data_IF_889296225858
#
_entry.id   IF_889296225858
#
_cell.length_a   1.000
_cell.length_b   1.000
_cell.length_c   1.000
_cell.angle_alpha   90.00
_cell.angle_beta   90.00
_cell.angle_gamma   90.00
#
_symmetry.space_group_name_H-M   'P 1'
#
loop_
_entity.id
_entity.type
_entity.pdbx_description
1 polymer ?
#
# COMPACT_ATOMS: atom_id res chain seq x y z
N UNK A 1 -20.31 -10.39 0.03
CA UNK A 1 -19.90 -12.02 0.57
C UNK A 1 -20.29 -11.92 1.93
N UNK A 2 -21.02 -12.85 2.07
CA UNK A 2 -21.24 -12.96 3.47
C UNK A 2 -20.91 -14.55 4.22
N UNK A 3 -20.36 -13.63 5.59
CA UNK A 3 -19.42 -15.22 6.63
C UNK A 3 -18.31 -15.62 6.50
N UNK A 4 -17.35 -15.41 6.14
CA UNK A 4 -16.60 -15.67 6.64
C UNK A 4 -15.85 -15.18 7.94
N UNK A 5 -16.41 -16.04 9.27
CA UNK A 5 -16.05 -15.26 10.57
C UNK A 5 -14.21 -15.75 10.42
N UNK A 6 -13.76 -15.08 10.49
CA UNK A 6 -12.11 -14.89 10.24
C UNK A 6 -11.79 -15.29 11.57
N UNK A 7 -10.91 -16.28 12.31
CA UNK A 7 -10.76 -16.14 13.68
C UNK A 7 -9.92 -14.81 13.86
N UNK A 8 -10.57 -14.58 15.03
CA UNK A 8 -10.10 -12.99 15.34
C UNK A 8 -8.77 -13.14 16.70
N UNK A 9 -7.45 -12.93 15.81
CA UNK A 9 -6.08 -12.52 16.82
C UNK A 9 -6.33 -12.00 17.94
N UNK A 10 -5.92 -11.92 19.07
CA UNK A 10 -5.99 -11.17 20.31
C UNK A 10 -6.83 -10.58 20.74
N UNK A 11 -7.15 -9.68 21.76
CA UNK A 11 -7.84 -9.02 22.32
C UNK A 11 -8.55 -7.82 22.37
N UNK A 12 -7.25 -6.98 21.98
CA UNK A 12 -7.50 -5.35 21.68
C UNK A 12 -8.98 -5.45 20.75
N UNK A 13 -10.05 -4.30 21.20
CA UNK A 13 -11.03 -3.86 20.32
C UNK A 13 -10.69 -3.52 19.21
N UNK A 14 -11.54 -3.73 17.85
CA UNK A 14 -11.31 -2.97 16.54
C UNK A 14 -11.79 -1.41 16.50
N UNK A 15 -11.44 -0.99 15.90
CA UNK A 15 -12.02 0.70 15.18
C UNK A 15 -13.45 -0.03 14.34
N UNK A 16 -14.55 1.53 14.25
CA UNK A 16 -15.10 0.69 12.99
C UNK A 16 -15.52 -0.04 12.21
N UNK A 17 -14.46 -0.01 11.45
CA UNK A 17 -13.99 -0.59 9.91
C UNK A 17 -13.11 -2.39 9.75
N UNK A 18 -12.38 -2.21 11.19
CA UNK A 18 -11.67 -2.92 11.37
C UNK A 18 -10.73 -2.88 10.33
N UNK A 19 -10.19 -1.55 9.74
CA UNK A 19 -9.39 -1.31 8.66
C UNK A 19 -8.29 -0.46 9.21
N UNK A 20 -7.46 0.06 8.43
CA UNK A 20 -6.18 0.86 8.27
C UNK A 20 -6.71 2.67 8.40
N UNK A 21 -8.08 2.55 7.80
CA UNK A 21 -8.92 3.78 7.54
C UNK A 21 -9.57 4.22 8.82
N UNK A 22 -9.67 3.29 9.91
CA UNK A 22 -9.45 3.88 11.08
C UNK A 22 -8.79 5.05 11.56
N UNK A 23 -7.85 4.83 11.14
CA UNK A 23 -6.59 5.70 11.47
C UNK A 23 -6.95 7.36 10.53
N UNK A 24 -7.48 7.99 11.60
CA UNK A 24 -7.26 9.84 11.25
C UNK A 24 -8.46 9.68 9.93
N UNK A 25 -7.64 10.26 8.71
CA UNK A 25 -8.20 10.58 7.27
C UNK A 25 -7.57 9.87 6.01
N UNK A 26 -6.79 8.47 6.47
CA UNK A 26 -6.65 7.97 5.64
C UNK A 26 -7.62 6.90 4.65
N UNK A 27 -7.54 6.99 3.28
CA UNK A 27 -7.88 6.48 2.14
C UNK A 27 -7.22 5.23 1.75
N UNK A 28 -7.66 4.16 0.92
CA UNK A 28 -7.27 3.23 0.07
C UNK A 28 -8.02 3.26 -1.03
N UNK A 29 -6.99 3.45 -2.23
CA UNK A 29 -7.85 2.70 -3.45
C UNK A 29 -7.10 1.89 -4.49
N UNK A 30 -7.57 1.30 -5.37
CA UNK A 30 -6.70 0.24 -6.12
C UNK A 30 -7.49 0.57 -7.54
N UNK A 31 -6.51 -0.26 -8.33
CA UNK A 31 -6.42 -0.13 -9.72
C UNK A 31 -6.16 -1.85 -9.74
N UNK A 32 -7.27 -2.44 -10.57
CA UNK A 32 -6.95 -3.81 -10.87
C UNK A 32 -6.76 -4.43 -12.25
N UNK A 33 -5.52 -5.01 -12.63
CA UNK A 33 -5.60 -5.48 -13.86
C UNK A 33 -5.75 -7.13 -13.84
N UNK A 34 -6.83 -7.41 -14.86
CA UNK A 34 -7.03 -8.81 -14.61
C UNK A 34 -7.22 -9.40 -16.04
N UNK A 35 -6.55 -9.59 -17.13
CA UNK A 35 -6.67 -9.88 -18.39
C UNK A 35 -6.21 -10.60 -18.54
N UNK A 36 -6.14 -12.09 -19.82
CA UNK A 36 -5.93 -13.04 -20.07
C UNK A 36 -4.51 -13.51 -18.73
N UNK A 37 -3.41 -13.15 -19.21
CA UNK A 37 -2.02 -13.70 -18.45
C UNK A 37 -1.76 -12.51 -17.43
N UNK A 38 -2.13 -11.25 -17.26
CA UNK A 38 -1.66 -10.04 -16.96
C UNK A 38 -2.85 -10.23 -15.16
N UNK A 39 -2.25 -10.47 -14.59
CA UNK A 39 -2.67 -10.77 -12.77
C UNK A 39 -1.97 -9.58 -11.87
N UNK A 40 -2.11 -8.22 -12.40
CA UNK A 40 -1.32 -7.17 -11.06
C UNK A 40 -2.26 -5.93 -10.55
N UNK A 41 -1.80 -5.12 -10.22
CA UNK A 41 -2.65 -3.49 -10.55
C UNK A 41 -1.95 -2.99 -9.55
N UNK A 42 -2.01 -1.65 -8.75
CA UNK A 42 -2.09 -1.00 -8.29
C UNK A 42 -2.78 -0.46 -6.49
N UNK A 43 -2.06 -0.25 -5.87
CA UNK A 43 -2.85 0.13 -4.27
C UNK A 43 -1.64 1.53 -3.95
N UNK A 44 -3.10 2.11 -3.70
CA UNK A 44 -2.52 3.65 -3.00
C UNK A 44 -2.87 3.29 -1.28
N UNK A 45 -2.36 4.08 -0.30
CA UNK A 45 -2.51 4.79 0.63
C UNK A 45 -2.56 6.39 0.78
N UNK A 46 -3.73 7.15 0.81
CA UNK A 46 -3.31 8.48 1.04
C UNK A 46 -3.69 8.95 2.67
N UNK A 47 -2.77 9.44 2.82
CA UNK A 47 -2.67 9.70 4.29
C UNK A 47 -3.67 10.64 4.71
N UNK A 48 -3.75 11.67 3.71
CA UNK A 48 -4.21 13.26 3.62
C UNK A 48 -4.49 13.44 2.17
N UNK A 49 -5.03 14.59 1.95
CA UNK A 49 -5.41 15.24 0.52
C UNK A 49 -4.18 15.55 0.12
N UNK A 50 -2.91 16.00 1.04
CA UNK A 50 -2.05 16.83 0.13
C UNK A 50 -0.71 16.42 1.07
N UNK A 51 -0.22 15.41 0.94
CA UNK A 51 0.98 14.44 1.74
C UNK A 51 1.80 15.76 1.39
N UNK A 52 2.56 16.22 0.28
CA UNK A 52 3.45 17.24 0.05
C UNK A 52 3.55 18.61 1.02
N UNK A 53 2.37 19.40 0.92
CA UNK A 53 2.06 20.35 1.95
C UNK A 53 2.05 20.05 3.43
N UNK A 54 0.90 18.77 3.85
CA UNK A 54 0.49 18.00 4.97
C UNK A 54 1.84 17.16 5.16
N UNK A 55 3.11 16.93 5.49
CA UNK A 55 3.88 16.05 5.57
C UNK A 55 3.61 14.95 6.99
N UNK A 56 2.69 13.74 6.46
CA UNK A 56 2.65 12.86 7.87
C UNK A 56 4.42 12.48 8.34
N UNK A 57 3.98 12.41 9.45
CA UNK A 57 5.68 11.49 10.30
C UNK A 57 5.51 10.18 9.54
N UNK A 58 6.83 9.61 9.22
CA UNK A 58 6.91 8.12 8.78
C UNK A 58 8.11 7.59 9.21
N UNK A 59 8.07 6.24 9.03
CA UNK A 59 9.47 5.46 8.87
C UNK A 59 9.45 4.36 8.52
N UNK A 60 10.22 4.08 8.23
CA UNK A 60 11.18 2.55 7.54
C UNK A 60 11.69 1.90 8.04
N UNK A 61 11.40 0.38 8.57
CA UNK A 61 12.13 -1.02 8.71
C UNK A 61 12.47 -1.75 7.49
N UNK A 62 14.09 -2.13 7.23
CA UNK A 62 13.85 -2.98 6.50
C UNK A 62 14.36 -3.86 7.01
N UNK A 63 13.57 -5.42 6.48
CA UNK A 63 13.96 -6.65 6.95
C UNK A 63 14.73 -7.23 6.47
N UNK A 64 14.62 -7.46 5.21
CA UNK A 64 15.60 -7.82 4.20
C UNK A 64 15.04 -6.59 2.90
N UNK A 65 16.75 -6.95 2.49
CA UNK A 65 16.99 -5.96 1.14
C UNK A 65 17.15 -6.14 -0.30
N UNK A 66 16.05 -7.50 -0.44
CA UNK A 66 16.01 -7.68 -1.94
C UNK A 66 14.59 -7.24 -2.79
N UNK A 67 13.93 -5.97 -1.91
CA UNK A 67 13.04 -5.21 -2.89
C UNK A 67 13.27 -3.93 -3.63
N UNK A 68 12.54 -3.62 -4.56
CA UNK A 68 13.20 -2.54 -5.73
C UNK A 68 12.11 -1.26 -5.28
N UNK A 69 11.83 -0.81 -3.89
CA UNK A 69 11.68 -0.10 -3.29
C UNK A 69 11.93 1.44 -3.35
N UNK A 70 11.51 2.28 -3.84
CA UNK A 70 12.19 3.55 -4.22
C UNK A 70 11.26 4.53 -2.86
N UNK A 71 12.09 5.98 -2.80
CA UNK A 71 11.63 6.52 -1.59
C UNK A 71 12.17 6.39 -0.23
N UNK A 72 12.81 5.25 0.14
CA UNK A 72 12.81 5.01 1.67
C UNK A 72 13.99 5.35 2.22
N UNK A 73 15.06 6.03 1.49
CA UNK A 73 16.51 6.94 1.62
C UNK A 73 15.53 8.35 2.20
N UNK A 74 15.02 8.42 1.61
CA UNK A 74 14.90 10.14 2.23
C UNK A 74 13.81 10.00 3.05
N UNK A 75 12.86 9.19 3.29
CA UNK A 75 11.86 9.03 4.11
C UNK A 75 12.89 8.33 5.38
N UNK A 76 13.96 7.76 5.37
CA UNK A 76 14.36 7.24 6.72
C UNK A 76 15.14 8.46 7.00
N UNK A 77 15.87 9.58 6.64
CA UNK A 77 16.75 10.53 6.66
C UNK A 77 15.79 11.79 7.48
N UNK A 78 13.96 11.59 6.49
CA UNK A 78 12.95 13.03 6.77
C UNK A 78 12.67 13.16 7.75
N UNK A 79 12.30 11.33 7.69
CA UNK A 79 10.88 11.13 8.46
C UNK A 79 9.59 11.40 8.43
N UNK A 80 9.35 11.47 6.79
CA UNK A 80 8.16 12.06 6.55
C UNK A 80 7.37 11.55 5.35
N UNK A 81 6.68 11.57 4.88
CA UNK A 81 6.24 11.56 3.26
C UNK A 81 5.98 12.90 2.78
N UNK A 82 6.07 12.13 1.40
CA UNK A 82 5.79 13.46 0.16
C UNK A 82 4.50 13.31 -0.71
N UNK A 83 4.29 12.13 -0.83
CA UNK A 83 3.30 11.38 -1.58
C UNK A 83 2.42 10.65 -1.00
N UNK A 84 1.37 9.84 -1.46
CA UNK A 84 0.95 9.10 -1.20
C UNK A 84 1.49 7.52 -1.04
N UNK A 85 1.69 6.58 -0.10
CA UNK A 85 2.12 5.26 -0.67
C UNK A 85 1.82 4.37 -1.82
N UNK A 86 2.85 3.85 -2.68
CA UNK A 86 1.89 3.17 -3.32
C UNK A 86 2.45 1.79 -3.61
N UNK A 87 1.95 0.82 -3.63
CA UNK A 87 1.96 -0.78 -3.88
C UNK A 87 1.99 -1.13 -5.36
N UNK A 88 2.65 -1.77 -5.47
CA UNK A 88 2.54 -2.52 -6.96
C UNK A 88 3.81 -3.39 -7.45
N UNK A 89 3.38 -3.98 -8.59
CA UNK A 89 4.79 -5.15 -8.60
C UNK A 89 6.40 -4.79 -9.01
N UNK A 90 7.21 -5.88 -9.07
CA UNK A 90 8.48 -5.12 -9.10
C UNK A 90 9.03 -4.68 -10.01
N UNK A 91 8.59 -4.99 -11.37
CA UNK A 91 8.90 -4.14 -12.43
C UNK A 91 8.36 -2.76 -13.03
N UNK A 92 7.14 -2.47 -11.99
CA UNK A 92 6.28 -1.36 -12.35
C UNK A 92 6.74 -0.38 -11.18
N UNK A 93 7.32 -0.08 -10.69
CA UNK A 93 8.10 0.58 -9.74
C UNK A 93 8.55 1.74 -10.27
N UNK A 94 9.10 1.84 -11.29
CA UNK A 94 9.38 2.98 -12.23
C UNK A 94 8.70 3.87 -12.77
N UNK A 95 7.20 3.04 -12.97
CA UNK A 95 6.12 3.39 -13.57
C UNK A 95 5.67 4.57 -12.62
N UNK A 96 5.47 3.72 -11.54
CA UNK A 96 4.45 4.56 -10.80
C UNK A 96 4.89 5.54 -10.03
N UNK A 97 6.56 5.43 -9.66
CA UNK A 97 6.99 6.11 -9.23
C UNK A 97 6.98 7.84 -10.25
N UNK A 98 7.47 7.43 -11.15
CA UNK A 98 7.07 8.64 -12.28
C UNK A 98 5.56 8.93 -12.69
N UNK A 99 4.96 8.85 -12.03
CA UNK A 99 3.16 8.73 -11.98
C UNK A 99 2.95 9.78 -10.66
N UNK A 100 3.57 9.17 -9.66
CA UNK A 100 3.38 10.36 -8.35
C UNK A 100 4.56 11.66 -8.38
N UNK A 101 5.70 11.46 -8.75
CA UNK A 101 6.43 12.88 -9.55
C UNK A 101 5.42 13.64 -10.50
N UNK A 102 4.91 13.39 -11.33
CA UNK A 102 3.93 13.90 -12.33
C UNK A 102 2.77 14.25 -11.52
N UNK A 103 2.19 13.43 -11.23
CA UNK A 103 0.86 14.33 -10.07
C UNK A 103 1.43 15.64 -9.00
N UNK A 104 2.51 15.11 -8.68
CA UNK A 104 3.03 16.25 -7.51
C UNK A 104 3.65 17.68 -8.22
N UNK A 105 4.11 17.22 -9.40
CA UNK A 105 4.28 18.69 -10.24
C UNK A 105 2.63 19.45 -10.60
N UNK A 106 1.94 18.60 -11.25
CA UNK A 106 0.58 18.65 -11.66
C UNK A 106 -0.11 19.81 -10.77
N UNK A 107 -0.18 19.07 -9.21
CA UNK A 107 -0.67 19.74 -8.26
C UNK A 107 0.22 20.98 -8.02
N UNK A 108 1.47 20.84 -8.12
CA UNK A 108 2.31 22.39 -7.28
C UNK A 108 3.14 22.03 -8.67
N UNK A 109 3.25 23.51 -9.36
CA UNK A 109 3.95 23.45 -10.68
C UNK A 109 5.33 24.06 -10.01
N UNK A 110 5.65 24.54 -9.15
CA UNK A 110 6.75 24.89 -8.50
C UNK A 110 7.88 23.96 -7.70
N UNK A 111 7.45 22.66 -7.48
CA UNK A 111 8.03 21.61 -7.51
C UNK A 111 9.36 21.45 -8.55
N UNK A 112 10.19 21.10 -7.96
CA UNK A 112 11.89 21.03 -9.49
C UNK A 112 11.85 22.33 -9.50
N UNK A 113 11.53 23.51 -9.27
CA UNK A 113 11.58 24.64 -9.72
C UNK A 113 12.25 26.18 -8.42
N UNK A 114 10.85 26.25 -8.00
CA UNK A 114 11.10 27.64 -6.55
C UNK A 114 11.15 26.67 -5.53
N UNK A 115 10.27 25.33 -5.63
CA UNK A 115 10.94 24.46 -4.65
C UNK A 115 11.73 23.29 -4.41
N UNK A 116 12.02 22.54 -3.87
CA UNK A 116 13.09 21.12 -4.17
C UNK A 116 12.40 20.21 -5.00
N UNK A 117 12.95 19.08 -4.52
CA UNK A 117 11.87 17.97 -5.73
C UNK A 117 10.86 17.54 -4.62
N UNK A 118 10.09 16.27 -5.29
CA UNK A 118 9.19 15.53 -4.26
C UNK A 118 10.08 14.11 -4.63
N UNK A 119 10.06 13.34 -3.18
CA UNK A 119 9.68 12.08 -2.99
C UNK A 119 9.02 11.11 -3.30
N UNK A 120 8.82 10.29 -4.73
CA UNK A 120 7.85 9.18 -4.31
C UNK A 120 8.28 8.12 -3.63
N UNK A 121 7.15 7.49 -3.08
CA UNK A 121 7.08 6.27 -2.34
C UNK A 121 5.95 5.17 -2.98
N UNK A 122 7.16 4.47 -3.52
CA UNK A 122 6.58 3.30 -4.17
C UNK A 122 7.15 1.63 -3.37
N UNK A 123 6.09 1.03 -2.71
CA UNK A 123 6.60 -0.08 -2.38
C UNK A 123 6.58 -1.82 -3.55
N UNK A 124 7.21 -2.98 -3.12
CA UNK A 124 6.54 -3.79 -4.40
C UNK A 124 6.59 -5.06 -3.69
N UNK A 125 5.99 -6.13 -4.37
CA UNK A 125 6.04 -7.29 -4.12
C UNK A 125 6.13 -7.89 -5.57
N UNK A 126 6.96 -8.94 -5.88
CA UNK A 126 7.37 -9.74 -6.95
C UNK A 126 6.04 -10.70 -6.88
N UNK A 127 4.99 -10.07 -8.01
CA UNK A 127 4.31 -11.26 -8.50
C UNK A 127 4.32 -12.06 -9.93
N UNK A 128 5.23 -12.37 -10.17
CA UNK A 128 5.35 -13.05 -11.52
C UNK A 128 5.10 -14.22 -11.53
N UNK A 129 4.50 -15.27 -10.56
CA UNK A 129 4.10 -16.57 -10.12
C UNK A 129 2.88 -16.68 -10.54
N UNK A 130 1.86 -15.60 -10.47
CA UNK A 130 0.67 -15.44 -10.78
C UNK A 130 0.09 -14.71 -12.49
N UNK A 131 1.40 -14.16 -12.17
CA UNK A 131 1.39 -12.18 -13.76
C UNK A 131 2.08 -12.41 -14.58
N UNK A 132 2.29 -12.69 -15.59
CA UNK A 132 3.16 -11.85 -16.48
C UNK A 132 3.55 -10.77 -16.50
N UNK A 133 4.48 -10.55 -15.79
CA UNK A 133 5.44 -9.01 -15.14
C UNK A 133 6.01 -8.71 -16.43
N UNK A 134 6.74 -10.14 -17.21
CA UNK A 134 7.02 -9.20 -18.11
C UNK A 134 6.26 -8.14 -19.73
N UNK A 135 5.01 -8.51 -19.34
CA UNK A 135 3.83 -7.43 -19.96
C UNK A 135 4.16 -5.88 -19.60
N UNK A 136 4.79 -5.91 -18.40
CA UNK A 136 4.87 -4.57 -17.95
C UNK A 136 3.51 -3.91 -18.07
N UNK A 137 2.05 -4.27 -17.90
CA UNK A 137 1.22 -3.38 -17.90
C UNK A 137 0.71 -2.29 -17.05
N UNK A 138 1.25 -2.52 -15.90
CA UNK A 138 0.90 -1.28 -14.98
C UNK A 138 1.70 0.27 -15.60
N UNK A 139 0.93 0.77 -15.80
CA UNK A 139 1.47 2.52 -16.42
C UNK A 139 0.63 3.51 -15.33
N UNK A 140 1.01 4.88 -15.53
CA UNK A 140 0.80 6.06 -14.81
C UNK A 140 -0.90 6.12 -15.04
N UNK A 141 -1.37 5.32 -15.97
CA UNK A 141 -3.05 5.58 -15.79
C UNK A 141 -3.99 5.11 -14.41
N UNK A 142 -3.07 3.82 -13.82
CA UNK A 142 -3.49 2.92 -13.09
C UNK A 142 -3.47 3.55 -11.25
N UNK A 143 -1.91 4.32 -11.49
CA UNK A 143 -1.67 4.87 -10.74
C UNK A 143 -2.87 6.31 -10.27
N UNK A 144 -2.93 6.61 -10.88
CA UNK A 144 -4.40 8.22 -11.04
C UNK A 144 -5.63 7.21 -10.63
N UNK A 145 -6.02 6.54 -11.62
CA UNK A 145 -7.53 5.36 -11.00
C UNK A 145 -7.55 5.09 -9.69
N UNK A 146 -6.23 4.31 -9.23
CA UNK A 146 -6.24 3.82 -7.82
C UNK A 146 -6.60 5.17 -6.94
N UNK A 147 -5.73 6.24 -7.39
CA UNK A 147 -6.13 7.33 -6.38
C UNK A 147 -7.64 7.83 -6.59
N UNK A 148 -8.08 8.01 -7.62
CA UNK A 148 -9.69 8.29 -7.71
C UNK A 148 -10.37 7.12 -6.90
N UNK A 149 -9.90 6.12 -7.09
CA UNK A 149 -11.17 5.06 -6.11
C UNK A 149 -11.06 4.94 -4.94
N UNK A 150 -10.39 5.80 -3.95
CA UNK A 150 -9.69 5.69 -2.67
C UNK A 150 -10.86 6.55 -1.79
N UNK A 151 -10.88 5.25 -1.15
CA UNK A 151 -12.38 5.28 -0.07
C UNK A 151 -11.95 4.83 1.16
N UNK A 152 -13.05 5.50 2.25
CA UNK A 152 -12.83 4.87 3.55
C UNK A 152 -12.64 3.02 3.76
N UNK A 153 -14.05 3.11 2.89
CA UNK A 153 -14.50 1.52 2.74
C UNK A 153 -13.85 1.23 1.45
N UNK A 154 -13.14 -0.08 1.41
CA UNK A 154 -12.27 -0.27 0.55
C UNK A 154 -12.36 -1.79 0.62
N UNK A 155 -12.07 -2.56 -1.04
CA UNK A 155 -11.83 -4.25 -1.13
C UNK A 155 -10.17 -4.72 -0.58
N UNK A 156 -10.47 -5.78 0.31
CA UNK A 156 -9.05 -6.43 0.39
C UNK A 156 -9.37 -7.64 -0.47
N UNK A 157 -8.02 -8.28 -0.27
CA UNK A 157 -7.92 -9.82 -0.74
C UNK A 157 -7.20 -9.77 -2.14
N UNK A 158 -8.07 -10.11 -3.40
CA UNK A 158 -7.36 -10.29 -4.70
C UNK A 158 -7.61 -9.09 -5.50
N UNK A 159 -7.00 -7.89 -4.77
CA UNK A 159 -7.41 -6.42 -5.62
C UNK A 159 -6.39 -5.47 -5.59
N UNK A 160 -6.46 -4.69 -6.45
CA UNK A 160 -5.02 -4.11 -6.98
C UNK A 160 -3.90 -4.59 -7.14
N UNK A 161 -2.57 -4.11 -5.96
CA UNK A 161 -1.63 -5.00 -6.27
C UNK A 161 -1.62 -5.96 -5.59
N UNK A 162 -2.58 -6.63 -4.47
CA UNK A 162 -2.58 -7.90 -4.45
C UNK A 162 -3.29 -8.91 -5.38
N UNK A 163 -3.54 -8.60 -6.24
CA UNK A 163 -3.96 -9.32 -7.87
C UNK A 163 -3.46 -10.28 -8.39
N UNK A 164 -2.19 -10.57 -7.77
CA UNK A 164 -0.78 -11.71 -8.79
C UNK A 164 -0.75 -11.94 -7.27
N UNK A 165 -0.61 -11.47 -6.45
CA UNK A 165 0.37 -12.26 -5.56
C UNK A 165 -0.18 -13.31 -4.75
N UNK A 166 1.14 -14.45 -4.28
CA UNK A 166 0.97 -15.58 -3.79
C UNK A 166 1.68 -15.84 -2.13
N UNK A 167 1.08 -16.06 -1.10
CA UNK A 167 1.35 -16.37 0.31
C UNK A 167 1.20 -17.78 0.64
N UNK A 168 2.23 -18.49 1.29
CA UNK A 168 2.38 -19.89 1.93
C UNK A 168 1.65 -20.80 0.75
N UNK A 169 1.96 -20.57 -0.37
CA UNK A 169 1.89 -21.37 -1.68
C UNK A 169 0.06 -20.79 -1.75
N UNK A 170 -0.59 -20.31 -0.97
CA UNK A 170 -1.84 -19.92 -1.05
C UNK A 170 -2.17 -18.58 -2.14
N UNK A 171 -3.22 -18.09 -2.28
CA UNK A 171 -3.69 -16.70 -2.55
C UNK A 171 -3.20 -15.79 -2.19
N UNK A 172 -2.31 -14.83 -1.77
CA UNK A 172 -1.71 -13.66 -1.42
C UNK A 172 -3.01 -12.63 -1.49
N UNK A 173 -2.76 -11.52 -1.31
CA UNK A 173 -3.53 -9.91 -1.82
C UNK A 173 -3.32 -9.38 -0.45
N UNK A 174 -4.42 -8.15 -0.66
CA UNK A 174 -4.09 -6.81 0.19
C UNK A 174 -4.75 -7.47 1.73
N UNK A 175 -4.57 -7.02 2.61
CA UNK A 175 -5.30 -7.43 4.04
C UNK A 175 -5.63 -6.46 4.80
N UNK A 176 -6.31 -5.58 5.45
CA UNK A 176 -6.39 -4.33 6.69
C UNK A 176 -6.87 -4.94 7.98
N UNK A 177 -6.52 -4.59 9.03
CA UNK A 177 -6.95 -4.71 10.05
C UNK A 177 -6.97 -3.22 11.36
N UNK A 178 -7.70 -2.96 12.14
CA UNK A 178 -7.78 -1.95 13.38
C UNK A 178 -7.23 -2.56 14.75
N UNK A 179 -6.91 -2.00 15.45
CA UNK A 179 -7.11 -2.30 17.03
C UNK A 179 -6.88 -1.10 17.96
N UNK A 180 -7.88 -1.16 18.66
CA UNK A 180 -8.00 -0.04 19.79
C UNK A 180 -7.12 -0.02 20.99
N UNK A 181 -6.15 0.99 21.17
CA UNK A 181 -5.02 0.22 22.31
C UNK A 181 -4.59 1.46 23.24
N UNK A 182 -5.17 1.36 24.82
CA UNK A 182 -4.87 2.62 25.84
C UNK A 182 -3.35 2.45 26.08
N UNK A 183 -3.03 3.89 26.42
CA UNK A 183 -1.45 4.19 26.64
C UNK A 183 -1.00 5.31 27.43
N UNK A 184 -1.34 5.73 28.45
CA UNK A 184 -0.68 6.91 29.73
C UNK A 184 -2.34 7.80 29.80
N UNK A 185 -3.69 6.61 29.82
CA UNK A 185 -5.04 6.94 29.99
C UNK A 185 -5.55 7.60 28.78
N UNK A 186 -5.07 7.52 27.61
CA UNK A 186 -5.86 7.87 26.58
C UNK A 186 -5.63 6.81 25.32
N UNK A 187 -6.81 6.95 24.45
CA UNK A 187 -7.27 5.76 23.37
C UNK A 187 -6.29 6.10 22.11
N UNK A 188 -5.60 5.38 21.51
CA UNK A 188 -5.02 5.50 19.88
C UNK A 188 -5.43 4.23 19.23
N UNK A 189 -5.81 4.75 17.95
CA UNK A 189 -6.57 3.48 17.01
C UNK A 189 -4.96 3.14 16.39
N UNK A 190 -4.21 1.86 16.47
CA UNK A 190 -3.53 1.89 15.66
C UNK A 190 -4.08 0.67 13.93
N UNK A 191 -3.75 0.93 12.42
CA UNK A 191 -4.36 0.57 11.57
C UNK A 191 -3.19 -0.03 10.87
N UNK A 192 -3.39 -1.25 10.33
CA UNK A 192 -2.89 -2.13 9.67
C UNK A 192 -3.10 -2.29 8.11
N UNK A 193 -2.54 -2.33 7.38
CA UNK A 193 -2.43 -2.93 6.04
C UNK A 193 -1.41 -3.40 5.21
N UNK A 194 -1.49 -5.15 5.00
CA UNK A 194 -0.59 -5.59 4.08
C UNK A 194 -1.13 -5.76 3.03
N UNK A 195 0.37 -6.28 2.36
CA UNK A 195 0.50 -6.94 0.61
C UNK A 195 1.12 -7.95 0.87
N UNK A 196 0.58 -9.59 0.93
CA UNK A 196 0.98 -10.29 1.50
C UNK A 196 1.35 -11.53 0.62
N UNK A 197 2.88 -11.72 0.50
CA UNK A 197 3.62 -12.31 -1.39
C UNK A 197 4.80 -12.80 -0.32
N UNK A 198 4.54 -13.60 0.72
CA UNK A 198 5.72 -14.61 1.08
C UNK A 198 5.60 -15.66 1.78
N UNK A 199 6.28 -16.27 2.15
CA UNK A 199 6.39 -17.83 2.92
C UNK A 199 6.23 -18.99 1.64
N UNK A 200 6.61 -20.61 2.40
CA UNK A 200 5.98 -21.35 1.44
C UNK A 200 5.34 -22.21 2.69
N UNK A 201 4.33 -23.07 2.28
CA UNK A 201 3.25 -23.64 3.16
C UNK A 201 3.40 -24.03 4.61
N UNK A 202 4.36 -24.97 4.88
CA UNK A 202 5.23 -25.37 6.21
C UNK A 202 5.12 -24.44 6.76
N UNK A 203 5.57 -23.15 6.78
CA UNK A 203 5.98 -22.44 7.46
C UNK A 203 4.84 -21.53 8.11
N UNK A 204 3.34 -21.67 7.53
CA UNK A 204 2.41 -21.25 7.85
C UNK A 204 1.99 -21.65 9.32
N UNK A 205 2.06 -20.28 10.13
CA UNK A 205 1.39 -20.63 11.34
C UNK A 205 0.60 -19.86 11.63
N UNK A 206 -0.94 -20.71 12.15
CA UNK A 206 -2.02 -19.89 11.86
C UNK A 206 -2.87 -19.41 13.67
N UNK A 207 -2.20 -18.42 14.31
CA UNK A 207 -2.74 -18.16 15.46
C UNK A 207 -1.93 -19.01 17.07
N UNK A 208 -0.85 -19.26 16.24
CA UNK A 208 0.62 -19.91 17.17
C UNK A 208 0.31 -21.46 17.09
#
# INVERSE_FOLDING_TARGET
MDGLDFPRVGVLPSGQLDAITDVGDIRVGHCTLDEGNVHTGVTVVLPNDDPLMQKPLAASCIFNGFGKSVGLMQMAELGCLETPLALTNTFSVGAIATAQIRAAVSAHPEVGREWSTVNPLVLECNDGYLNDIQALAVTEKHYIEACASASREFMQGSVGAGRGMSCFHLKGGIGSASRIAECGGQAFTVGALVLSNFGKAEHCLLAG
#
